data_IF_988641699241
#
_entry.id   IF_988641699241
#
_cell.length_a   1.000
_cell.length_b   1.000
_cell.length_c   1.000
_cell.angle_alpha   90.00
_cell.angle_beta   90.00
_cell.angle_gamma   90.00
#
_symmetry.space_group_name_H-M   'P 1'
#
loop_
_entity.id
_entity.type
_entity.pdbx_description
1 polymer ?
#
# COMPACT_ATOMS: atom_id res chain seq x y z
N UNK A 1 -58.09 18.77 -46.54
CA UNK A 1 -58.26 17.81 -48.31
C UNK A 1 -58.28 16.35 -47.91
N UNK A 2 -57.60 16.06 -46.75
CA UNK A 2 -57.18 14.53 -47.21
C UNK A 2 -55.79 14.07 -47.70
N UNK A 3 -55.14 15.20 -47.58
CA UNK A 3 -53.36 14.91 -47.99
C UNK A 3 -52.73 13.90 -47.00
N UNK A 4 -52.04 12.68 -47.94
CA UNK A 4 -51.09 12.00 -46.95
C UNK A 4 -50.50 12.79 -46.23
N UNK A 5 -50.19 13.08 -44.91
CA UNK A 5 -48.78 13.91 -44.38
C UNK A 5 -47.60 12.43 -44.01
N UNK A 6 -46.70 13.20 -44.30
CA UNK A 6 -45.27 12.69 -44.01
C UNK A 6 -44.39 13.46 -42.78
N UNK A 7 -44.20 12.97 -41.81
CA UNK A 7 -42.95 13.48 -40.61
C UNK A 7 -42.01 13.10 -40.61
N UNK A 8 -41.15 14.45 -40.09
CA UNK A 8 -39.43 14.08 -40.43
C UNK A 8 -39.43 14.61 -38.75
N UNK A 9 -38.88 13.56 -37.82
CA UNK A 9 -37.91 14.36 -36.70
C UNK A 9 -36.91 14.47 -36.65
N UNK A 10 -35.93 15.33 -36.13
CA UNK A 10 -34.68 15.56 -35.59
C UNK A 10 -34.42 15.92 -34.22
N UNK A 11 -33.24 15.49 -33.86
CA UNK A 11 -32.45 15.68 -32.64
C UNK A 11 -31.64 16.88 -32.61
N UNK A 12 -31.53 17.44 -31.47
CA UNK A 12 -30.22 18.86 -31.85
C UNK A 12 -29.65 17.72 -31.71
N UNK A 13 -28.81 16.79 -31.19
CA UNK A 13 -27.89 16.07 -31.06
C UNK A 13 -28.17 14.54 -30.87
N UNK A 14 -28.08 14.13 -32.56
CA UNK A 14 -28.52 12.68 -33.10
C UNK A 14 -27.83 11.70 -32.29
N UNK A 15 -26.03 12.08 -31.91
CA UNK A 15 -25.55 11.22 -31.16
C UNK A 15 -25.77 11.12 -29.84
N UNK A 16 -26.49 11.71 -29.05
CA UNK A 16 -27.15 11.74 -27.92
C UNK A 16 -28.62 10.81 -27.96
N UNK A 17 -29.20 11.60 -28.19
CA UNK A 17 -30.75 10.71 -28.95
C UNK A 17 -30.94 10.74 -29.94
N UNK A 18 -31.11 9.78 -30.21
CA UNK A 18 -31.69 9.30 -31.97
C UNK A 18 -32.95 9.16 -32.14
N UNK A 19 -33.63 9.89 -33.06
CA UNK A 19 -34.79 10.13 -33.57
C UNK A 19 -35.25 9.25 -34.55
N UNK A 20 -36.48 8.21 -34.87
CA UNK A 20 -36.63 8.03 -35.78
C UNK A 20 -38.74 8.41 -36.11
N UNK A 21 -38.92 8.22 -36.99
CA UNK A 21 -40.19 8.30 -37.32
C UNK A 21 -40.71 7.27 -38.35
N UNK A 22 -41.75 6.26 -37.66
CA UNK A 22 -42.22 5.22 -39.04
C UNK A 22 -43.61 5.81 -38.91
N UNK A 23 -44.25 6.32 -40.16
CA UNK A 23 -45.72 6.19 -39.84
C UNK A 23 -46.01 7.81 -39.20
N UNK A 24 -47.17 7.69 -38.18
CA UNK A 24 -47.11 8.37 -37.28
C UNK A 24 -46.71 8.23 -35.72
N UNK A 25 -45.93 7.59 -36.05
CA UNK A 25 -44.75 7.29 -34.54
C UNK A 25 -43.56 7.66 -34.48
N UNK A 26 -42.92 8.38 -33.75
CA UNK A 26 -42.29 8.97 -33.08
C UNK A 26 -41.29 8.03 -31.76
N UNK A 27 -40.09 7.73 -32.26
CA UNK A 27 -39.42 7.37 -31.31
C UNK A 27 -38.32 7.66 -31.60
N UNK A 28 -37.61 8.07 -29.68
CA UNK A 28 -36.39 8.13 -28.90
C UNK A 28 -35.98 7.71 -28.41
N UNK A 29 -34.42 7.32 -28.78
CA UNK A 29 -33.59 6.02 -28.05
C UNK A 29 -32.47 6.82 -27.82
N UNK A 30 -32.52 7.14 -26.53
CA UNK A 30 -31.20 7.82 -25.94
C UNK A 30 -29.68 7.23 -26.22
N UNK A 31 -28.87 7.10 -26.41
CA UNK A 31 -27.36 6.92 -26.26
C UNK A 31 -27.43 6.14 -25.25
N UNK A 32 -26.82 5.17 -24.81
CA UNK A 32 -26.61 4.32 -23.06
C UNK A 32 -25.91 5.12 -22.58
N UNK A 33 -26.01 5.08 -21.17
CA UNK A 33 -25.57 6.13 -20.48
C UNK A 33 -25.08 7.91 -20.45
N UNK A 34 -26.46 8.52 -21.14
CA UNK A 34 -26.70 9.66 -21.96
C UNK A 34 -27.69 10.16 -20.48
N UNK A 35 -27.61 11.35 -20.11
CA UNK A 35 -28.68 11.72 -19.58
C UNK A 35 -28.59 12.82 -19.52
N UNK A 36 -29.80 14.05 -19.27
CA UNK A 36 -29.29 15.42 -19.69
C UNK A 36 -30.97 15.61 -20.51
N UNK A 37 -30.41 17.26 -21.13
CA UNK A 37 -31.77 17.72 -21.78
C UNK A 37 -31.48 17.65 -23.09
N UNK A 38 -32.57 17.75 -24.58
CA UNK A 38 -32.34 17.71 -25.79
C UNK A 38 -33.81 18.31 -26.38
N UNK A 39 -33.42 19.40 -27.21
CA UNK A 39 -34.75 19.68 -27.94
C UNK A 39 -35.00 18.46 -29.70
N UNK A 40 -35.97 17.90 -29.60
CA UNK A 40 -36.63 17.61 -30.43
C UNK A 40 -37.34 18.22 -31.48
N UNK A 41 -37.09 18.64 -32.49
CA UNK A 41 -37.85 19.07 -33.55
C UNK A 41 -39.19 18.32 -34.20
N UNK A 42 -40.15 18.44 -34.66
CA UNK A 42 -40.43 17.47 -35.62
C UNK A 42 -41.54 18.58 -36.62
N UNK A 43 -41.32 17.61 -37.93
CA UNK A 43 -42.16 18.85 -38.61
C UNK A 43 -42.84 17.64 -39.94
N UNK A 44 -43.82 18.33 -40.15
CA UNK A 44 -45.15 17.69 -40.87
C UNK A 44 -45.01 18.19 -42.11
N UNK A 45 -45.54 17.38 -43.04
CA UNK A 45 -45.73 17.81 -44.61
C UNK A 45 -46.90 17.33 -44.95
N UNK A 46 -47.41 18.08 -45.68
CA UNK A 46 -48.93 17.27 -46.98
C UNK A 46 -47.89 17.15 -48.34
N UNK A 47 -46.89 17.27 -48.64
CA UNK A 47 -46.62 17.77 -49.79
C UNK A 47 -46.51 18.66 -50.41
N UNK A 48 -46.97 20.13 -50.56
CA UNK A 48 -47.08 21.33 -50.53
C UNK A 48 -46.96 22.53 -49.39
N UNK A 49 -46.97 22.23 -48.00
CA UNK A 49 -46.87 22.95 -46.82
C UNK A 49 -46.00 22.41 -45.42
N UNK A 50 -45.04 22.69 -45.10
CA UNK A 50 -44.26 22.32 -43.84
C UNK A 50 -45.11 23.60 -43.08
N UNK A 51 -45.34 22.60 -41.67
CA UNK A 51 -45.25 23.27 -40.41
C UNK A 51 -44.18 22.54 -39.25
N UNK A 52 -43.64 22.86 -38.37
CA UNK A 52 -42.82 21.98 -37.02
C UNK A 52 -43.18 22.59 -36.19
N UNK A 53 -43.39 22.18 -35.04
CA UNK A 53 -43.00 22.26 -33.26
C UNK A 53 -41.73 21.93 -32.98
N UNK A 54 -40.69 21.87 -31.84
CA UNK A 54 -40.10 22.09 -31.14
C UNK A 54 -40.48 21.62 -29.92
N UNK A 55 -39.66 20.80 -28.85
CA UNK A 55 -40.47 20.07 -27.46
C UNK A 55 -38.88 19.62 -27.09
N UNK A 56 -38.59 19.84 -25.95
CA UNK A 56 -37.29 19.66 -25.14
C UNK A 56 -38.04 17.81 -24.09
N UNK A 57 -37.49 17.54 -24.24
CA UNK A 57 -37.00 15.62 -24.03
C UNK A 57 -35.95 16.16 -23.04
N UNK A 58 -36.59 15.30 -21.19
CA UNK A 58 -35.27 15.25 -20.50
C UNK A 58 -34.93 13.76 -20.34
N UNK A 59 -33.88 12.98 -20.08
CA UNK A 59 -33.57 12.13 -19.74
C UNK A 59 -32.67 12.05 -18.63
N UNK A 60 -33.38 11.38 -17.99
CA UNK A 60 -32.98 11.12 -16.01
C UNK A 60 -32.11 10.23 -15.84
N UNK A 61 -30.78 10.74 -15.28
CA UNK A 61 -29.83 9.57 -14.81
C UNK A 61 -30.86 8.47 -14.19
N UNK A 62 -29.68 7.14 -14.40
CA UNK A 62 -29.75 5.90 -13.36
C UNK A 62 -28.24 5.92 -12.82
N UNK A 63 -28.37 5.34 -11.60
CA UNK A 63 -27.21 5.26 -10.96
C UNK A 63 -26.36 3.87 -11.15
N UNK A 64 -25.19 3.80 -11.33
CA UNK A 64 -24.45 2.58 -12.70
C UNK A 64 -23.87 2.21 -11.45
N UNK A 65 -23.17 0.72 -11.29
CA UNK A 65 -22.31 0.45 -10.46
C UNK A 65 -21.10 0.93 -10.72
N UNK A 66 -20.25 1.05 -9.85
CA UNK A 66 -18.28 1.16 -10.39
C UNK A 66 -17.63 -0.61 -10.59
N UNK A 67 -17.35 -0.50 -11.74
CA UNK A 67 -16.92 -1.11 -11.85
C UNK A 67 -15.38 -1.56 -12.50
N UNK A 68 -14.68 -2.18 -11.33
CA UNK A 68 -12.88 -2.61 -11.29
C UNK A 68 -12.30 -2.72 -12.52
N UNK A 69 -10.96 -2.38 -12.70
CA UNK A 69 -10.13 -2.92 -13.74
C UNK A 69 -9.37 -4.29 -13.37
N UNK A 70 -9.66 -5.17 -14.19
CA UNK A 70 -8.69 -6.18 -13.77
C UNK A 70 -6.84 -6.21 -13.77
N UNK A 71 -6.22 -6.69 -13.02
CA UNK A 71 -4.82 -6.37 -12.48
C UNK A 71 -4.42 -7.50 -12.96
N UNK A 72 -3.44 -7.40 -13.37
CA UNK A 72 -2.48 -8.92 -13.54
C UNK A 72 -0.58 -8.58 -13.13
N UNK A 73 -0.32 -9.12 -12.13
CA UNK A 73 1.47 -8.29 -11.73
C UNK A 73 2.33 -9.52 -11.40
N UNK A 74 3.26 -9.48 -12.39
CA UNK A 74 4.62 -10.79 -11.87
C UNK A 74 5.81 -9.57 -11.36
N UNK A 75 6.19 -10.38 -10.72
CA UNK A 75 7.61 -9.84 -9.81
C UNK A 75 8.34 -11.11 -9.60
N UNK A 76 10.02 -10.58 -9.56
CA UNK A 76 10.73 -11.60 -8.71
C UNK A 76 10.61 -12.16 -7.92
N UNK A 77 11.59 -13.28 -7.56
CA UNK A 77 11.50 -13.46 -5.98
C UNK A 77 12.01 -12.56 -5.21
N UNK A 78 11.72 -12.30 -4.31
CA UNK A 78 11.94 -10.75 -3.08
C UNK A 78 12.17 -9.69 -3.56
N UNK A 79 11.45 -9.65 -4.62
CA UNK A 79 11.33 -7.96 -4.99
C UNK A 79 9.64 -7.45 -4.63
N UNK A 80 9.53 -6.07 -4.34
CA UNK A 80 8.58 -5.64 -3.66
C UNK A 80 7.92 -4.86 -4.95
N UNK A 81 6.39 -5.05 -5.46
CA UNK A 81 5.64 -4.52 -6.50
C UNK A 81 4.83 -3.42 -5.76
N UNK A 82 5.26 -2.45 -6.65
CA UNK A 82 3.80 -1.40 -6.21
C UNK A 82 2.33 -2.22 -7.51
N UNK A 83 1.36 -2.20 -6.87
CA UNK A 83 0.07 -2.53 -7.98
C UNK A 83 -0.58 -1.17 -8.06
N UNK A 84 -0.48 -0.96 -9.44
CA UNK A 84 -1.98 0.34 -9.24
C UNK A 84 -3.02 -0.12 -9.47
N UNK A 85 -4.40 0.45 -8.40
CA UNK A 85 -5.47 0.10 -9.00
C UNK A 85 -6.12 0.99 -9.47
N UNK A 86 -7.37 0.69 -9.96
CA UNK A 86 -8.12 1.50 -11.08
C UNK A 86 -9.52 0.90 -11.13
N UNK A 87 -10.53 1.88 -11.40
CA UNK A 87 -11.74 1.27 -11.69
C UNK A 87 -12.47 2.51 -12.56
N UNK A 88 -13.78 2.32 -13.07
CA UNK A 88 -14.29 3.69 -13.44
C UNK A 88 -16.03 3.16 -12.77
N UNK A 89 -16.49 4.46 -13.47
CA UNK A 89 -17.90 4.33 -12.84
C UNK A 89 -18.67 5.60 -14.28
N UNK A 90 -19.49 5.38 -14.01
CA UNK A 90 -20.25 6.30 -15.48
C UNK A 90 -20.71 7.87 -15.05
N UNK A 91 -21.29 7.61 -13.92
CA UNK A 91 -21.52 8.88 -13.04
C UNK A 91 -20.37 9.97 -13.20
N UNK A 92 -18.90 9.45 -13.03
CA UNK A 92 -17.75 9.61 -12.56
C UNK A 92 -17.96 9.81 -10.73
N UNK A 93 -18.56 8.91 -9.99
CA UNK A 93 -18.44 9.06 -8.39
C UNK A 93 -17.41 8.92 -8.08
N UNK A 94 -16.66 9.57 -7.12
CA UNK A 94 -15.13 8.91 -6.07
C UNK A 94 -15.22 7.54 -5.98
N UNK A 95 -14.36 7.09 -6.27
CA UNK A 95 -14.05 5.08 -5.96
C UNK A 95 -13.16 5.19 -4.46
N UNK A 96 -13.81 4.05 -3.37
CA UNK A 96 -13.09 3.55 -3.10
C UNK A 96 -12.60 2.21 -3.02
N UNK A 97 -11.54 1.81 -2.75
CA UNK A 97 -11.11 0.11 -2.56
C UNK A 97 -10.61 -0.62 -1.69
N UNK A 98 -10.90 -1.41 -1.62
CA UNK A 98 -10.78 -2.44 -0.24
C UNK A 98 -9.98 -3.91 -1.07
N UNK A 99 -8.94 -4.18 -0.12
CA UNK A 99 -8.41 -5.53 -0.71
C UNK A 99 -9.33 -6.86 0.29
N UNK A 100 -10.17 -7.79 -0.47
CA UNK A 100 -10.59 -8.94 -0.29
C UNK A 100 -9.63 -9.83 0.06
N UNK A 101 -8.72 -10.42 -0.65
CA UNK A 101 -8.00 -11.12 -0.36
C UNK A 101 -6.31 -10.98 -0.30
N UNK A 102 -5.54 -11.32 0.73
CA UNK A 102 -4.02 -11.11 0.51
C UNK A 102 -3.54 -12.16 0.43
N UNK A 103 -2.30 -11.77 -0.39
CA UNK A 103 -1.62 -12.78 -0.99
C UNK A 103 -1.12 -13.95 0.21
N UNK A 104 -1.07 -15.26 -0.71
CA UNK A 104 -1.01 -16.25 0.53
C UNK A 104 0.48 -16.27 0.66
N UNK A 105 1.48 -15.89 0.17
CA UNK A 105 3.01 -15.69 0.12
C UNK A 105 3.46 -14.66 0.45
N UNK A 106 4.43 -13.77 0.72
CA UNK A 106 4.73 -11.88 1.03
C UNK A 106 3.16 -11.82 1.81
N UNK A 107 3.60 -10.41 2.03
CA UNK A 107 2.16 -9.66 2.43
C UNK A 107 2.39 -7.94 1.82
N UNK A 108 1.33 -7.55 2.18
CA UNK A 108 0.70 -5.68 1.68
C UNK A 108 1.39 -5.28 2.77
N UNK A 109 1.59 -3.84 2.10
CA UNK A 109 2.32 -2.50 2.70
C UNK A 109 4.17 -2.33 2.63
N UNK A 110 4.50 -1.52 3.84
CA UNK A 110 6.03 -1.05 3.58
C UNK A 110 6.18 -2.50 5.08
N UNK A 111 7.19 -3.32 4.63
CA UNK A 111 7.62 -4.10 5.62
C UNK A 111 9.24 -3.74 5.05
N UNK A 112 9.84 -3.76 6.53
CA UNK A 112 11.42 -3.70 6.20
C UNK A 112 12.10 -4.89 7.42
N UNK A 113 13.32 -4.96 6.87
CA UNK A 113 14.49 -5.35 8.05
C UNK A 113 15.78 -4.68 7.64
N UNK A 114 15.69 -4.40 9.27
CA UNK A 114 17.02 -3.71 9.59
C UNK A 114 17.96 -4.90 10.03
N UNK A 115 19.43 -4.70 9.27
CA UNK A 115 20.06 -5.78 9.97
C UNK A 115 21.44 -4.44 10.64
N UNK A 116 21.64 -5.31 11.91
CA UNK A 116 23.01 -4.70 13.02
C UNK A 116 24.00 -5.30 12.77
N UNK A 117 24.73 -4.96 12.40
CA UNK A 117 26.43 -6.13 12.55
C UNK A 117 27.29 -5.35 13.62
N UNK A 118 27.22 -6.62 14.39
CA UNK A 118 28.13 -6.87 15.53
C UNK A 118 29.02 -7.40 15.73
N UNK A 119 30.24 -6.43 15.87
CA UNK A 119 31.63 -6.89 15.77
C UNK A 119 32.51 -6.68 16.94
N UNK A 120 32.95 -7.83 17.42
CA UNK A 120 33.56 -7.85 18.48
C UNK A 120 34.59 -9.29 18.79
N UNK A 121 35.85 -9.12 19.34
CA UNK A 121 36.66 -10.58 19.63
C UNK A 121 37.13 -11.38 18.20
N UNK A 122 36.64 -10.61 17.49
CA UNK A 122 37.12 -11.22 15.78
C UNK A 122 36.11 -12.04 15.66
N UNK A 123 34.87 -12.01 16.37
CA UNK A 123 33.77 -12.26 15.33
C UNK A 123 32.75 -11.28 15.09
N UNK A 124 32.09 -11.74 14.38
CA UNK A 124 30.52 -10.56 13.49
C UNK A 124 29.18 -11.78 14.36
N UNK A 125 28.36 -10.86 14.64
CA UNK A 125 26.82 -11.48 14.56
C UNK A 125 25.89 -10.50 13.90
N UNK A 126 24.43 -11.43 13.48
CA UNK A 126 24.04 -10.23 12.79
C UNK A 126 22.92 -10.25 12.94
N UNK A 127 22.26 -9.29 13.89
CA UNK A 127 20.58 -9.16 13.95
C UNK A 127 19.84 -8.55 13.58
N UNK A 128 18.89 -9.42 12.78
CA UNK A 128 17.75 -8.71 12.37
C UNK A 128 16.59 -8.41 12.79
N UNK A 129 15.72 -6.99 13.21
CA UNK A 129 14.84 -6.97 12.81
C UNK A 129 13.96 -5.90 12.18
N UNK A 130 12.24 -5.91 12.65
CA UNK A 130 11.17 -5.31 11.56
C UNK A 130 10.08 -5.69 11.40
N UNK A 131 9.82 -5.34 10.94
CA UNK A 131 7.73 -5.72 10.26
C UNK A 131 7.83 -6.20 9.13
N UNK A 132 7.22 -7.31 9.28
CA UNK A 132 6.16 -8.22 7.58
C UNK A 132 5.15 -8.92 8.28
N UNK A 133 4.24 -8.21 7.55
CA UNK A 133 2.90 -8.49 7.70
C UNK A 133 2.70 -10.40 7.62
N UNK A 134 3.66 -11.02 7.26
CA UNK A 134 3.59 -12.23 7.75
C UNK A 134 4.52 -12.87 8.23
N UNK A 135 4.99 -12.29 9.21
CA UNK A 135 5.59 -12.57 10.46
C UNK A 135 5.30 -12.98 11.04
N UNK A 136 4.85 -14.73 11.38
CA UNK A 136 4.07 -15.21 12.69
C UNK A 136 5.52 -15.58 13.78
N UNK A 137 4.97 -15.23 15.01
CA UNK A 137 5.28 -15.23 16.31
C UNK A 137 5.66 -16.22 16.43
N UNK A 138 5.97 -17.72 15.80
CA UNK A 138 6.39 -18.98 16.66
C UNK A 138 7.38 -19.38 15.34
N UNK A 139 8.40 -19.87 15.20
CA UNK A 139 9.49 -20.92 14.35
C UNK A 139 8.75 -21.28 13.52
N UNK A 140 8.62 -20.77 11.84
CA UNK A 140 8.03 -21.67 11.00
C UNK A 140 9.12 -22.40 10.16
N UNK A 141 9.28 -23.75 10.36
CA UNK A 141 9.85 -24.50 9.57
C UNK A 141 10.29 -24.33 8.03
N UNK A 142 11.08 -23.58 7.68
CA UNK A 142 11.42 -23.82 6.18
C UNK A 142 11.05 -22.46 5.52
N UNK A 143 10.49 -21.33 6.34
CA UNK A 143 10.29 -19.73 6.23
C UNK A 143 11.60 -19.22 7.34
N UNK A 144 11.69 -19.47 8.49
CA UNK A 144 12.58 -19.42 9.82
C UNK A 144 13.65 -19.71 9.12
N UNK A 145 14.88 -19.17 8.43
CA UNK A 145 16.20 -19.39 8.44
C UNK A 145 17.27 -19.13 9.48
N UNK A 146 16.83 -19.12 10.62
CA UNK A 146 17.75 -18.55 11.75
C UNK A 146 17.30 -19.05 13.65
N UNK A 147 17.67 -20.11 13.46
CA UNK A 147 17.83 -20.74 14.92
C UNK A 147 19.15 -21.65 14.76
N UNK A 148 20.34 -21.06 14.65
CA UNK A 148 21.73 -21.97 15.21
C UNK A 148 21.70 -22.29 16.44
N UNK A 149 22.11 -22.96 16.93
CA UNK A 149 22.12 -24.04 18.12
C UNK A 149 23.15 -22.75 18.59
N UNK A 150 22.67 -22.59 20.00
CA UNK A 150 23.54 -21.41 21.22
C UNK A 150 25.07 -21.54 20.78
N UNK A 151 26.14 -21.08 20.52
CA UNK A 151 27.33 -21.52 20.39
C UNK A 151 28.22 -21.56 21.39
N UNK A 152 29.14 -22.50 21.65
CA UNK A 152 30.14 -22.59 23.05
C UNK A 152 30.54 -21.31 23.31
N UNK A 153 30.55 -20.92 24.44
CA UNK A 153 31.17 -19.54 24.75
C UNK A 153 33.01 -19.17 24.17
N UNK A 154 32.60 -18.13 23.28
CA UNK A 154 34.05 -17.30 23.12
C UNK A 154 33.08 -15.87 23.54
N UNK A 155 34.76 -14.86 24.21
CA UNK A 155 34.30 -13.75 24.71
C UNK A 155 33.11 -12.95 24.84
N UNK A 156 32.84 -13.07 23.38
CA UNK A 156 31.46 -12.00 22.52
C UNK A 156 30.60 -12.59 21.83
N UNK A 157 29.29 -11.85 22.17
CA UNK A 157 28.12 -12.41 22.18
C UNK A 157 27.27 -11.00 21.70
N UNK A 158 26.20 -11.28 20.91
CA UNK A 158 25.25 -10.19 20.64
C UNK A 158 24.15 -10.84 20.37
N UNK A 159 22.60 -10.35 21.12
CA UNK A 159 21.80 -11.15 20.51
C UNK A 159 20.35 -9.96 20.99
N UNK A 160 19.53 -10.06 19.82
CA UNK A 160 17.73 -9.54 20.26
C UNK A 160 17.32 -10.51 21.74
N UNK A 161 16.50 -9.46 22.51
CA UNK A 161 15.89 -9.87 23.24
C UNK A 161 14.38 -9.58 23.55
N UNK A 162 13.54 -11.07 23.79
CA UNK A 162 12.03 -10.67 23.62
C UNK A 162 11.53 -12.26 24.97
N UNK A 163 10.60 -11.63 25.44
CA UNK A 163 10.10 -11.97 26.45
C UNK A 163 10.96 -13.20 27.43
N UNK A 164 12.16 -12.37 27.34
CA UNK A 164 12.71 -13.12 28.79
C UNK A 164 14.00 -14.10 27.69
N UNK A 165 13.90 -14.44 26.57
CA UNK A 165 14.36 -15.53 25.56
C UNK A 165 15.60 -14.68 24.57
N UNK A 166 16.46 -15.09 23.80
CA UNK A 166 17.22 -14.11 23.45
C UNK A 166 17.32 -14.80 21.42
N UNK A 167 17.23 -14.46 20.62
CA UNK A 167 17.21 -14.52 19.05
C UNK A 167 18.24 -13.23 18.92
N UNK A 168 18.52 -14.09 17.49
CA UNK A 168 19.65 -13.60 16.19
C UNK A 168 18.66 -12.27 15.53
N UNK A 169 17.23 -12.94 15.34
CA UNK A 169 16.27 -12.21 14.35
C UNK A 169 15.14 -12.66 15.26
N UNK A 170 14.37 -10.94 15.14
CA UNK A 170 13.03 -10.76 15.95
C UNK A 170 12.22 -9.90 14.48
N UNK A 171 11.25 -9.94 13.71
CA UNK A 171 10.85 -10.27 13.20
C UNK A 171 9.01 -10.11 13.58
N UNK A 172 8.37 -9.11 13.92
CA UNK A 172 7.25 -9.11 14.26
C UNK A 172 6.07 -9.06 13.30
N UNK A 173 4.91 -9.39 13.19
CA UNK A 173 3.75 -8.79 12.95
C UNK A 173 3.36 -8.07 12.99
N UNK A 174 3.50 -6.77 11.49
CA UNK A 174 3.47 -5.19 11.79
C UNK A 174 3.66 -4.82 10.66
N UNK A 175 2.91 -3.40 9.80
CA UNK A 175 3.74 -2.76 8.93
C UNK A 175 4.31 -1.77 9.07
N UNK A 176 4.61 -0.49 8.29
CA UNK A 176 5.25 0.84 8.75
C UNK A 176 3.58 1.91 9.17
N UNK A 177 2.71 1.02 8.53
CA UNK A 177 1.34 1.53 9.02
C UNK A 177 1.28 1.86 10.28
N UNK A 178 1.64 0.44 11.10
CA UNK A 178 1.65 0.76 12.39
C UNK A 178 2.30 1.53 13.45
N UNK A 179 1.37 3.06 13.22
CA UNK A 179 2.26 4.09 14.08
C UNK A 179 2.73 3.81 15.58
N UNK A 180 2.65 2.72 15.97
CA UNK A 180 2.83 2.26 17.71
C UNK A 180 4.41 2.41 17.67
N UNK A 181 4.82 2.51 18.91
CA UNK A 181 6.38 2.64 19.24
C UNK A 181 6.82 0.85 19.71
N UNK A 182 7.51 0.45 18.41
CA UNK A 182 8.46 -0.65 18.83
C UNK A 182 9.60 -0.81 19.26
N UNK A 183 9.91 -1.34 20.77
CA UNK A 183 11.53 -1.28 21.46
C UNK A 183 11.93 -3.00 21.30
N UNK A 184 13.06 -3.06 20.96
CA UNK A 184 14.28 -4.13 20.91
C UNK A 184 15.26 -4.06 22.03
N UNK A 185 15.42 -4.93 22.60
CA UNK A 185 16.35 -4.98 23.77
C UNK A 185 17.73 -5.37 23.13
N UNK A 186 19.15 -4.99 22.90
CA UNK A 186 20.08 -5.62 22.49
C UNK A 186 20.95 -6.08 23.50
N UNK A 187 20.84 -7.42 23.98
CA UNK A 187 22.39 -8.06 25.08
C UNK A 187 23.29 -8.56 24.35
N UNK A 188 24.57 -7.64 25.02
CA UNK A 188 25.66 -7.74 24.53
C UNK A 188 26.72 -8.09 25.86
N UNK A 189 27.69 -8.92 25.34
CA UNK A 189 28.63 -9.59 26.31
C UNK A 189 29.82 -9.10 25.70
N UNK A 190 30.50 -8.44 26.13
CA UNK A 190 31.80 -8.07 25.96
C UNK A 190 33.40 -8.91 25.74
N UNK A 191 33.77 -8.65 24.47
CA UNK A 191 35.39 -9.75 24.37
C UNK A 191 36.31 -9.19 25.00
N UNK A 192 37.30 -9.37 25.15
CA UNK A 192 38.65 -9.47 26.24
C UNK A 192 39.02 -7.95 26.12
N UNK A 193 39.01 -7.48 24.98
CA UNK A 193 39.31 -6.15 24.40
C UNK A 193 38.75 -5.23 24.76
N UNK A 194 37.19 -5.70 25.31
CA UNK A 194 36.09 -4.56 26.05
C UNK A 194 35.51 -3.67 24.38
N UNK A 195 35.92 -4.44 23.74
CA UNK A 195 35.34 -3.37 22.26
C UNK A 195 34.30 -4.40 21.24
N UNK A 196 33.10 -3.16 21.48
CA UNK A 196 31.72 -3.95 20.24
C UNK A 196 32.08 -2.87 19.52
N UNK A 197 31.54 -3.09 17.85
CA UNK A 197 31.22 -1.88 17.08
C UNK A 197 30.05 -2.58 16.50
N UNK A 198 28.85 -1.99 16.20
CA UNK A 198 27.54 -1.68 15.38
C UNK A 198 27.56 -1.14 14.30
N UNK A 199 27.31 -2.21 13.59
CA UNK A 199 27.14 -0.83 11.74
C UNK A 199 25.68 -1.84 11.33
N UNK A 200 24.87 -0.72 10.86
CA UNK A 200 24.16 -0.89 10.06
C UNK A 200 24.00 0.00 8.77
N UNK A 201 23.15 -0.48 7.62
CA UNK A 201 22.79 0.51 6.51
C UNK A 201 21.46 1.65 7.30
N UNK A 202 22.00 2.92 7.26
CA UNK A 202 20.67 3.55 7.73
C UNK A 202 19.89 4.03 5.58
N UNK A 203 20.28 3.48 4.24
CA UNK A 203 19.44 3.71 3.57
C UNK A 203 18.11 3.57 3.31
N UNK A 204 17.43 4.43 3.18
CA UNK A 204 15.45 4.69 3.35
C UNK A 204 15.13 4.08 4.51
N UNK A 205 15.95 4.30 5.32
CA UNK A 205 15.38 4.32 7.44
C UNK A 205 14.39 5.60 7.56
N UNK A 206 14.76 6.91 6.97
CA UNK A 206 14.46 8.28 7.78
C UNK A 206 12.70 8.21 6.37
N UNK A 207 12.30 7.30 5.88
CA UNK A 207 11.38 6.96 5.02
C UNK A 207 10.57 6.23 5.61
N UNK A 208 11.07 5.46 6.46
CA UNK A 208 10.18 4.18 7.38
C UNK A 208 9.96 4.67 8.75
N UNK A 209 10.61 5.90 8.98
CA UNK A 209 10.22 6.79 10.57
C UNK A 209 11.67 6.75 11.26
N UNK A 210 11.02 6.67 12.73
CA UNK A 210 12.49 7.55 13.30
C UNK A 210 13.06 5.50 14.27
N UNK A 211 14.00 5.71 14.24
CA UNK A 211 15.13 4.82 14.29
C UNK A 211 15.92 5.22 15.52
N UNK A 212 15.43 4.68 16.93
CA UNK A 212 17.23 5.68 18.10
C UNK A 212 17.73 4.00 18.34
N UNK A 213 19.36 4.19 18.67
CA UNK A 213 20.06 3.08 19.39
C UNK A 213 20.02 3.89 20.92
N UNK A 214 19.70 3.64 22.02
CA UNK A 214 19.85 4.15 23.09
C UNK A 214 20.39 3.21 24.16
N UNK A 215 20.85 3.60 25.27
CA UNK A 215 21.54 3.16 26.29
C UNK A 215 19.82 2.49 27.32
N UNK A 216 20.20 1.44 28.23
CA UNK A 216 18.99 1.08 29.23
C UNK A 216 18.51 2.65 29.93
N UNK A 217 19.20 3.62 29.84
CA UNK A 217 18.80 4.75 30.56
C UNK A 217 18.05 5.74 29.50
N UNK A 218 17.05 4.96 28.80
CA UNK A 218 16.43 6.22 27.54
C UNK A 218 16.91 7.20 26.74
N UNK A 219 18.54 6.92 26.95
CA UNK A 219 18.79 8.12 25.83
C UNK A 219 19.76 8.90 26.53
N UNK A 220 19.89 8.38 27.60
CA UNK A 220 20.55 9.53 29.10
C UNK A 220 22.34 9.29 28.93
N UNK A 221 22.92 8.76 28.11
CA UNK A 221 24.29 8.78 28.14
C UNK A 221 24.33 8.22 26.13
N UNK A 222 23.88 7.60 25.62
CA UNK A 222 23.42 6.85 24.43
C UNK A 222 22.57 7.16 24.23
N UNK A 223 22.18 7.71 22.76
CA UNK A 223 21.37 8.41 21.91
C UNK A 223 21.96 8.68 20.90
N UNK A 224 21.76 7.55 20.07
CA UNK A 224 22.27 7.92 18.68
C UNK A 224 21.07 7.89 17.41
N UNK A 225 20.91 8.46 16.62
CA UNK A 225 20.53 8.39 15.70
C UNK A 225 21.00 7.64 14.34
N UNK A 226 19.91 6.48 14.19
CA UNK A 226 19.96 5.43 13.09
C UNK A 226 19.91 6.05 11.67
N UNK A 227 19.12 6.88 11.70
CA UNK A 227 18.97 7.02 10.04
C UNK A 227 19.85 8.40 9.72
N UNK A 228 20.62 8.68 10.37
CA UNK A 228 21.58 10.10 9.99
C UNK A 228 23.31 9.47 10.34
N UNK A 229 23.42 8.35 11.54
CA UNK A 229 24.53 7.48 12.00
C UNK A 229 24.57 6.00 10.89
N UNK A 230 25.53 5.47 10.79
CA UNK A 230 25.58 4.33 10.40
C UNK A 230 26.55 3.25 11.31
N UNK A 231 27.17 4.01 12.09
CA UNK A 231 28.01 3.07 13.80
C UNK A 231 27.85 3.20 14.60
N UNK A 232 27.89 2.16 16.03
CA UNK A 232 28.33 2.81 17.13
C UNK A 232 29.50 2.44 17.57
N UNK A 233 30.37 2.27 18.10
CA UNK A 233 31.62 1.95 18.92
C UNK A 233 31.45 1.92 20.27
N UNK A 234 31.29 0.84 20.88
CA UNK A 234 31.28 0.49 22.84
C UNK A 234 32.54 0.58 22.99
N UNK A 235 32.91 0.95 24.50
CA UNK A 235 34.42 0.56 24.88
C UNK A 235 33.98 0.50 26.39
N UNK A 236 32.81 0.48 26.88
CA UNK A 236 32.29 0.68 28.12
C UNK A 236 31.87 -0.45 28.68
N UNK A 237 32.20 -1.72 29.28
CA UNK A 237 31.54 -3.08 29.59
C UNK A 237 30.18 -2.77 30.21
N UNK A 238 30.04 -1.74 31.28
CA UNK A 238 28.89 -1.11 31.83
C UNK A 238 27.67 -1.33 30.69
N UNK A 239 27.56 -0.90 29.83
CA UNK A 239 26.66 -1.40 28.28
C UNK A 239 26.12 -2.10 28.15
N UNK A 240 25.86 -3.82 28.88
CA UNK A 240 25.05 -4.85 28.62
C UNK A 240 24.08 -4.90 28.13
N UNK A 241 23.03 -3.71 27.77
CA UNK A 241 21.79 -3.69 27.36
C UNK A 241 21.75 -2.20 26.42
N UNK A 242 21.92 -2.27 25.01
CA UNK A 242 20.91 -1.26 24.57
C UNK A 242 19.23 -1.86 24.43
N UNK A 243 19.24 0.01 23.82
CA UNK A 243 17.33 -0.43 22.86
C UNK A 243 17.62 0.27 21.51
N UNK A 244 17.14 -0.21 20.98
CA UNK A 244 16.47 0.20 19.35
C UNK A 244 15.19 0.65 19.71
N UNK A 245 14.51 1.64 19.61
CA UNK A 245 13.21 2.33 19.52
C UNK A 245 13.23 2.28 18.05
N UNK A 246 11.89 1.96 17.28
CA UNK A 246 11.22 2.41 16.10
C UNK A 246 9.95 2.99 16.55
N UNK A 247 9.81 4.25 15.95
CA UNK A 247 8.45 4.88 15.42
C UNK A 247 8.36 5.10 14.18
N UNK A 248 7.33 4.09 13.50
CA UNK A 248 7.09 4.30 12.15
C UNK A 248 6.96 5.68 11.49
N UNK A 249 6.61 5.83 10.67
CA UNK A 249 6.13 6.76 9.69
C UNK A 249 4.88 7.05 9.52
N UNK A 250 3.99 8.51 9.75
CA UNK A 250 2.46 8.17 9.49
C UNK A 250 2.36 8.29 7.95
#
# INVERSE_FOLDING_TARGET
DEDDLTFIALSEYPENVAADVTGNQLTLTPAEDWNGSVNISVSVSDGFLTDSETFALTVTPVNDAPVAQNINVSTTEDTPVEVPVSGSDIEGDALTFELMDSPQYGGLGPSFVVSIDAVGGGQTHFLNLGFLPFATDVYDEGIDIYAPPPPPPPGFDAALGWAGDRYFTQIVEGSADDLVEHIWDIQLQYPEDNIITLTWDNTGLSDLGTFLLQDAFDGSMINIDMTVNESLTLTNPAFNILKIRVTPAE
#
